data_IF_123956025957
#
_entry.id   IF_123956025957
#
_cell.length_a   1.000
_cell.length_b   1.000
_cell.length_c   1.000
_cell.angle_alpha   90.00
_cell.angle_beta   90.00
_cell.angle_gamma   90.00
#
_symmetry.space_group_name_H-M   'P 1'
#
loop_
_entity.id
_entity.type
_entity.pdbx_description
1 polymer ?
#
# COMPACT_ATOMS: atom_id res chain seq x y z
N UNK A 1 -20.47 -17.92 7.44
CA UNK A 1 -19.49 -18.65 8.06
C UNK A 1 -18.00 -17.86 7.76
N UNK A 2 -17.67 -16.87 7.37
CA UNK A 2 -16.22 -16.15 6.53
C UNK A 2 -15.50 -16.49 5.80
N UNK A 3 -15.82 -17.52 5.14
CA UNK A 3 -15.06 -18.30 4.02
C UNK A 3 -15.48 -17.46 2.37
N UNK A 4 -13.84 -17.32 1.78
CA UNK A 4 -13.92 -17.56 0.33
C UNK A 4 -13.40 -18.16 -0.25
N UNK A 5 -14.14 -18.82 -1.32
CA UNK A 5 -13.25 -20.05 -2.22
C UNK A 5 -12.38 -19.35 -3.04
N UNK A 6 -11.26 -20.67 -3.10
CA UNK A 6 -9.77 -20.09 -3.43
C UNK A 6 -10.04 -19.60 -4.81
N UNK A 7 -11.16 -20.26 -5.24
CA UNK A 7 -11.59 -19.79 -7.34
C UNK A 7 -11.97 -18.24 -7.23
N UNK A 8 -12.23 -17.94 -6.31
CA UNK A 8 -12.54 -16.69 -6.07
C UNK A 8 -11.19 -15.68 -6.03
N UNK A 9 -10.28 -16.08 -4.79
CA UNK A 9 -8.90 -15.81 -4.80
C UNK A 9 -8.08 -15.58 -6.40
N UNK A 10 -7.84 -16.65 -6.89
CA UNK A 10 -7.23 -17.39 -8.02
C UNK A 10 -8.06 -15.95 -9.48
N UNK A 11 -9.08 -15.72 -9.46
CA UNK A 11 -9.41 -14.44 -9.81
C UNK A 11 -8.73 -12.67 -9.79
N UNK A 12 -7.95 -12.62 -8.70
CA UNK A 12 -7.00 -11.60 -8.08
C UNK A 12 -5.60 -11.86 -9.25
N UNK A 13 -5.44 -10.35 -9.67
CA UNK A 13 -4.30 -10.52 -10.57
C UNK A 13 -2.90 -10.88 -9.74
N UNK A 14 -2.90 -10.15 -8.35
CA UNK A 14 -1.42 -9.90 -7.78
C UNK A 14 -1.27 -11.76 -7.71
N UNK A 15 -2.59 -12.71 -7.10
CA UNK A 15 -2.48 -14.49 -6.77
C UNK A 15 -2.23 -15.06 -8.24
N UNK A 16 -2.95 -14.44 -9.42
CA UNK A 16 -2.32 -15.40 -10.65
C UNK A 16 -1.01 -15.09 -11.20
N UNK A 17 -0.23 -14.26 -10.64
CA UNK A 17 1.11 -13.59 -11.06
C UNK A 17 1.82 -14.97 -10.31
N UNK A 18 1.60 -15.71 -9.31
CA UNK A 18 2.06 -16.79 -8.42
C UNK A 18 1.91 -17.68 -8.75
N UNK A 19 0.74 -18.62 -9.03
CA UNK A 19 -0.10 -19.34 -9.23
C UNK A 19 -1.66 -19.14 -9.96
N UNK A 20 -1.98 -20.57 -10.78
CA UNK A 20 -3.21 -20.58 -11.08
C UNK A 20 -4.21 -21.69 -10.04
N UNK A 21 -3.12 -22.31 -9.49
CA UNK A 21 -3.84 -24.09 -9.21
C UNK A 21 -4.07 -23.83 -7.82
N UNK A 22 -5.38 -23.75 -7.85
CA UNK A 22 -5.97 -24.15 -6.24
C UNK A 22 -5.07 -24.84 -5.13
N UNK A 23 -4.70 -26.18 -5.50
CA UNK A 23 -4.31 -26.78 -4.68
C UNK A 23 -2.96 -25.89 -3.74
N UNK A 24 -2.29 -25.97 -4.59
CA UNK A 24 -0.99 -24.39 -4.62
C UNK A 24 -1.44 -23.48 -3.78
N UNK A 25 -2.75 -22.53 -3.67
CA UNK A 25 -2.73 -21.52 -2.43
C UNK A 25 -3.41 -22.38 -1.48
N UNK A 26 -4.07 -23.61 -1.54
CA UNK A 26 -4.35 -24.29 -0.24
C UNK A 26 -3.31 -24.69 0.91
N UNK A 27 -2.28 -25.05 -0.11
CA UNK A 27 -1.08 -25.37 0.52
C UNK A 27 -0.37 -24.48 1.08
N UNK A 28 -0.51 -22.65 0.31
CA UNK A 28 0.44 -21.61 0.82
C UNK A 28 -0.34 -21.10 1.97
N UNK A 29 -1.53 -21.17 2.31
CA UNK A 29 -2.60 -20.89 3.44
C UNK A 29 -2.26 -21.78 4.71
N UNK A 30 -1.47 -23.12 4.42
CA UNK A 30 -0.84 -23.82 5.54
C UNK A 30 0.56 -23.66 5.91
N UNK A 31 1.19 -22.75 5.95
CA UNK A 31 2.59 -22.08 5.51
C UNK A 31 2.56 -21.27 6.66
N UNK A 32 3.80 -21.57 7.34
CA UNK A 32 4.02 -21.01 9.42
C UNK A 32 4.09 -19.24 8.90
N UNK A 33 3.95 -18.45 7.81
CA UNK A 33 3.99 -17.30 7.76
C UNK A 33 3.02 -16.75 7.68
N UNK A 34 1.77 -17.62 7.17
CA UNK A 34 0.47 -17.62 6.89
C UNK A 34 -0.60 -18.02 7.60
N UNK A 35 -0.21 -19.05 8.21
CA UNK A 35 -1.18 -20.06 8.99
C UNK A 35 -1.88 -19.41 10.20
N UNK A 36 -1.02 -18.33 10.69
CA UNK A 36 -1.71 -17.28 12.14
C UNK A 36 -2.85 -16.43 11.12
N UNK A 37 -2.89 -16.23 10.27
CA UNK A 37 -4.15 -14.63 9.40
C UNK A 37 -5.01 -15.73 8.97
N UNK A 38 -5.01 -17.15 8.25
CA UNK A 38 -6.13 -17.40 8.20
C UNK A 38 -6.32 -19.03 8.40
N UNK A 39 -7.25 -18.96 8.07
CA UNK A 39 -7.99 -20.96 7.64
C UNK A 39 -8.40 -21.53 6.41
N UNK A 40 -8.22 -22.82 6.67
CA UNK A 40 -9.01 -23.10 5.62
C UNK A 40 -10.84 -24.26 5.95
N UNK A 41 -11.17 -24.18 5.19
CA UNK A 41 -12.09 -25.26 5.39
C UNK A 41 -11.82 -26.44 5.55
N UNK A 42 -13.07 -27.10 5.66
CA UNK A 42 -13.01 -29.10 5.88
C UNK A 42 -12.50 -29.59 4.47
N UNK A 43 -12.71 -28.82 3.12
CA UNK A 43 -12.61 -29.77 1.98
C UNK A 43 -11.18 -28.87 1.57
N UNK A 44 -10.66 -27.85 2.03
CA UNK A 44 -9.53 -27.14 1.58
C UNK A 44 -9.93 -26.28 0.20
N UNK A 45 -11.23 -25.86 0.19
CA UNK A 45 -11.45 -25.55 -1.04
C UNK A 45 -11.92 -23.71 -1.06
N UNK A 46 -11.62 -23.52 0.56
CA UNK A 46 -11.90 -22.14 0.46
C UNK A 46 -11.15 -21.52 2.21
N UNK A 47 -10.76 -20.49 1.78
CA UNK A 47 -10.01 -19.77 2.83
C UNK A 47 -10.71 -18.75 3.76
N UNK A 48 -10.88 -18.61 4.95
CA UNK A 48 -11.50 -17.72 5.96
C UNK A 48 -10.53 -17.19 7.10
N UNK A 49 -10.45 -15.46 7.48
CA UNK A 49 -9.49 -14.81 8.28
C UNK A 49 -10.06 -16.04 9.48
N UNK A 50 -8.48 -16.56 10.29
CA UNK A 50 -8.76 -16.67 11.47
C UNK A 50 -9.13 -16.48 13.01
N UNK A 51 -8.52 -14.90 12.70
CA UNK A 51 -9.09 -13.76 13.29
C UNK A 51 -9.68 -13.11 12.70
N UNK A 52 -11.48 -12.44 12.94
CA UNK A 52 -12.47 -11.85 12.34
C UNK A 52 -12.26 -10.29 12.34
N UNK A 53 -12.27 -9.64 11.40
CA UNK A 53 -12.07 -8.25 11.18
C UNK A 53 -12.92 -7.43 12.42
N UNK A 54 -12.30 -6.58 13.05
CA UNK A 54 -13.10 -5.61 13.97
C UNK A 54 -13.10 -4.14 13.77
N UNK A 55 -14.05 -3.98 13.35
CA UNK A 55 -14.52 -2.48 13.01
C UNK A 55 -14.03 -1.26 14.19
N UNK A 56 -14.14 -1.86 15.66
CA UNK A 56 -13.53 -0.49 16.19
C UNK A 56 -12.08 -0.30 15.85
N UNK A 57 -10.98 -1.18 15.49
CA UNK A 57 -9.58 -1.14 15.18
C UNK A 57 -9.15 -0.20 13.79
N UNK A 58 -10.17 -0.01 13.14
CA UNK A 58 -10.08 -0.01 12.02
C UNK A 58 -9.18 1.61 11.85
N UNK A 59 -9.30 2.41 13.31
CA UNK A 59 -8.47 3.75 12.87
C UNK A 59 -7.68 3.76 14.00
N UNK A 60 -6.95 2.88 14.47
CA UNK A 60 -5.82 2.79 15.22
C UNK A 60 -4.46 2.58 14.16
N UNK A 61 -4.95 2.70 13.33
CA UNK A 61 -3.37 2.61 12.02
C UNK A 61 -2.73 3.85 12.20
N UNK A 62 -3.22 4.93 12.78
CA UNK A 62 -2.89 6.15 11.98
C UNK A 62 -1.59 6.48 12.57
N UNK A 63 -1.14 4.98 14.08
CA UNK A 63 0.18 5.51 14.55
C UNK A 63 1.48 4.21 13.80
N UNK A 64 0.81 3.70 12.85
CA UNK A 64 1.29 2.77 12.21
C UNK A 64 1.87 3.27 10.77
N UNK A 65 1.11 4.39 10.75
CA UNK A 65 1.37 5.07 8.80
C UNK A 65 2.32 5.98 8.93
N UNK A 66 3.45 5.80 8.26
CA UNK A 66 3.74 7.17 7.27
C UNK A 66 3.26 7.60 6.20
N UNK A 67 3.28 8.67 6.26
CA UNK A 67 2.91 9.98 4.57
C UNK A 67 3.99 10.21 4.02
N UNK A 68 4.27 9.76 2.98
CA UNK A 68 5.40 9.48 2.21
C UNK A 68 5.10 10.62 0.40
N UNK A 69 5.99 11.54 0.53
CA UNK A 69 5.58 12.71 -0.69
C UNK A 69 7.21 12.39 -1.86
N UNK A 70 7.19 13.55 -2.70
CA UNK A 70 7.82 13.38 -4.06
C UNK A 70 8.38 12.10 -4.69
N UNK A 71 7.18 10.92 -4.23
CA UNK A 71 7.22 10.31 -5.34
C UNK A 71 7.31 10.35 -6.63
N UNK A 72 8.33 10.13 -7.46
CA UNK A 72 8.08 10.13 -9.40
C UNK A 72 7.37 9.61 -10.35
N UNK A 73 6.31 10.34 -10.76
CA UNK A 73 5.41 10.40 -11.55
C UNK A 73 6.21 10.29 -13.48
N UNK A 74 5.95 8.87 -13.51
CA UNK A 74 5.65 9.37 -15.56
C UNK A 74 5.31 10.38 -15.89
N UNK A 75 6.09 11.10 -17.03
CA UNK A 75 5.30 11.81 -18.33
C UNK A 75 4.67 10.70 -18.55
N UNK A 76 3.64 11.55 -19.88
CA UNK A 76 2.97 10.61 -20.68
C UNK A 76 3.74 10.53 -21.96
N UNK A 77 4.08 9.54 -22.67
CA UNK A 77 4.47 9.41 -24.25
C UNK A 77 4.08 9.83 -24.99
N UNK A 78 2.34 10.27 -24.77
CA UNK A 78 1.60 10.98 -25.90
C UNK A 78 0.32 11.96 -25.46
N UNK A 79 0.41 12.57 -25.91
CA UNK A 79 -0.55 14.19 -25.79
C UNK A 79 -1.58 13.69 -25.44
N UNK A 80 -2.14 13.63 -24.42
CA UNK A 80 -3.21 13.25 -23.47
C UNK A 80 -3.04 11.95 -22.71
N UNK A 81 -1.84 11.17 -22.74
CA UNK A 81 -1.22 10.24 -21.75
C UNK A 81 -1.39 10.71 -20.52
N UNK A 82 -1.90 9.37 -20.05
CA UNK A 82 -2.34 8.77 -18.47
C UNK A 82 -0.69 9.22 -17.56
N UNK A 83 -0.07 9.85 -16.65
CA UNK A 83 0.44 10.07 -15.98
C UNK A 83 0.06 8.87 -14.63
N UNK A 84 1.45 7.96 -14.62
CA UNK A 84 1.64 6.75 -14.00
C UNK A 84 2.48 7.25 -12.66
N UNK A 85 2.28 6.66 -11.86
CA UNK A 85 3.58 6.01 -10.84
C UNK A 85 4.60 5.90 -11.78
N UNK A 86 6.05 6.21 -11.18
CA UNK A 86 7.46 5.40 -11.94
C UNK A 86 7.47 4.46 -10.42
N UNK A 87 6.85 4.74 -9.64
CA UNK A 87 7.89 3.87 -8.06
C UNK A 87 6.49 2.48 -8.17
N UNK A 88 6.69 1.07 -7.97
CA UNK A 88 5.60 0.69 -7.30
C UNK A 88 5.19 0.09 -6.30
N UNK A 89 4.47 -0.90 -5.96
CA UNK A 89 3.90 -1.27 -4.43
C UNK A 89 5.30 -2.00 -3.84
N UNK A 90 6.01 -2.74 -4.55
CA UNK A 90 7.04 -3.56 -4.45
C UNK A 90 8.23 -2.89 -3.85
N UNK A 91 8.89 -2.17 -5.04
CA UNK A 91 9.68 -0.86 -4.69
C UNK A 91 9.26 -0.45 -3.12
N UNK A 92 8.71 0.07 -2.83
CA UNK A 92 7.91 0.79 -1.63
C UNK A 92 8.27 -0.25 -0.38
N UNK A 93 7.86 -1.38 -0.50
CA UNK A 93 8.16 -2.70 0.22
C UNK A 93 9.17 -2.84 0.44
N UNK A 94 10.25 -3.00 -0.36
CA UNK A 94 11.37 -3.37 -0.34
C UNK A 94 12.13 -2.32 0.17
N UNK A 95 11.82 -0.32 -0.13
CA UNK A 95 12.44 0.44 0.56
C UNK A 95 12.51 0.88 1.93
N UNK A 96 11.49 0.02 2.76
CA UNK A 96 11.21 0.62 3.47
C UNK A 96 11.03 -0.86 4.54
N UNK A 97 11.57 -1.84 4.27
CA UNK A 97 11.80 -3.12 5.12
C UNK A 97 12.94 -3.37 5.44
N UNK A 98 14.27 -2.16 5.63
CA UNK A 98 14.97 -2.14 7.07
C UNK A 98 14.54 -1.54 7.69
N UNK A 99 12.89 -1.20 8.01
CA UNK A 99 12.86 -0.92 9.29
C UNK A 99 11.77 -1.84 9.97
N UNK A 100 11.17 -2.61 8.76
CA UNK A 100 10.73 -3.57 9.66
C UNK A 100 9.61 -3.74 8.40
N UNK A 101 8.76 -4.80 9.18
CA UNK A 101 7.63 -5.39 7.83
C UNK A 101 6.62 -4.67 7.96
N UNK A 102 6.21 -4.64 6.35
CA UNK A 102 5.37 -3.33 5.72
C UNK A 102 3.87 -4.33 5.87
N UNK A 103 3.27 -4.04 6.53
CA UNK A 103 1.76 -4.36 6.38
C UNK A 103 1.34 -3.52 5.02
N UNK A 104 0.81 -2.38 5.10
CA UNK A 104 0.13 -1.78 4.00
C UNK A 104 0.70 -1.14 2.72
N UNK A 105 0.94 -0.32 1.89
CA UNK A 105 1.32 0.46 0.72
C UNK A 105 0.72 0.89 0.12
N UNK A 106 -0.41 2.40 0.20
CA UNK A 106 -1.12 2.74 -0.23
C UNK A 106 -0.70 4.43 -1.04
N UNK A 107 -0.64 3.88 -2.46
CA UNK A 107 -0.17 5.24 -3.27
C UNK A 107 -1.59 5.68 -3.83
N UNK A 108 -0.78 7.14 -3.59
CA UNK A 108 -2.56 7.77 -3.01
C UNK A 108 -2.88 8.64 -4.83
N UNK A 109 -4.13 8.69 -5.27
CA UNK A 109 -4.48 9.42 -6.23
C UNK A 109 -5.60 9.91 -6.47
N UNK A 110 -5.52 11.43 -7.08
CA UNK A 110 -6.88 11.66 -7.04
C UNK A 110 -7.65 11.55 -8.55
N UNK A 111 -9.22 11.94 -8.12
CA UNK A 111 -9.79 11.46 -9.22
C UNK A 111 -10.38 13.32 -9.35
N UNK A 112 -10.36 13.66 -10.48
CA UNK A 112 -10.87 14.88 -10.59
C UNK A 112 -12.32 15.02 -10.32
N UNK A 113 -13.14 15.83 -10.23
CA UNK A 113 -14.49 15.86 -10.39
C UNK A 113 -15.16 15.49 -11.73
N UNK A 114 -16.23 14.63 -11.65
CA UNK A 114 -16.80 14.33 -13.14
C UNK A 114 -17.63 15.41 -13.71
N UNK A 115 -18.10 16.51 -12.76
CA UNK A 115 -18.33 17.76 -13.38
C UNK A 115 -17.22 18.77 -13.99
N UNK A 116 -15.94 18.47 -13.98
CA UNK A 116 -14.90 19.24 -14.85
C UNK A 116 -14.56 19.61 -15.74
N UNK A 117 -14.82 20.53 -16.71
CA UNK A 117 -14.90 20.70 -18.29
C UNK A 117 -13.73 19.61 -18.83
N UNK A 118 -12.55 18.86 -18.23
CA UNK A 118 -11.54 18.84 -18.61
C UNK A 118 -11.92 17.04 -18.89
N UNK A 119 -12.76 16.75 -17.45
CA UNK A 119 -13.25 15.14 -18.12
C UNK A 119 -14.26 15.09 -19.17
N UNK A 120 -14.84 15.97 -19.50
CA UNK A 120 -16.52 16.11 -20.63
C UNK A 120 -15.25 16.03 -21.88
N UNK A 121 -13.94 16.45 -22.13
CA UNK A 121 -13.37 16.22 -23.48
C UNK A 121 -12.48 14.73 -23.67
N UNK A 122 -11.98 14.63 -22.15
CA UNK A 122 -11.08 13.22 -22.81
C UNK A 122 -11.83 11.52 -22.28
N UNK A 123 -13.10 11.73 -21.75
CA UNK A 123 -13.86 11.03 -20.81
C UNK A 123 -13.79 10.31 -19.85
N UNK A 124 -14.20 9.30 -19.18
CA UNK A 124 -13.82 8.99 -17.89
C UNK A 124 -12.23 9.13 -17.55
N UNK A 125 -11.57 9.86 -16.90
CA UNK A 125 -10.61 10.35 -16.83
C UNK A 125 -9.75 9.00 -15.54
N UNK A 126 -8.86 8.68 -15.56
CA UNK A 126 -8.06 7.42 -14.92
C UNK A 126 -7.78 8.76 -13.55
N UNK A 127 -7.82 7.71 -12.32
CA UNK A 127 -7.10 8.40 -11.51
C UNK A 127 -5.74 8.64 -11.25
N UNK A 128 -5.20 9.98 -11.05
CA UNK A 128 -4.03 10.81 -11.24
C UNK A 128 -3.09 10.83 -10.23
N UNK A 129 -2.07 10.21 -10.27
CA UNK A 129 -0.95 9.77 -9.05
C UNK A 129 -0.96 11.20 -8.71
N UNK A 130 -0.89 11.42 -7.35
CA UNK A 130 -0.68 12.98 -6.49
C UNK A 130 1.11 13.14 -6.22
N UNK A 131 1.87 11.95 -6.68
CA UNK A 131 3.12 12.03 -5.89
C UNK A 131 3.63 11.70 -4.67
N UNK A 132 2.05 10.72 -4.13
CA UNK A 132 2.51 10.50 -2.45
C UNK A 132 1.76 8.93 -2.54
N UNK A 133 2.44 8.35 -1.27
CA UNK A 133 1.71 7.33 -0.84
C UNK A 133 1.28 7.72 0.63
N UNK A 134 1.13 6.16 1.29
CA UNK A 134 0.80 5.57 2.95
C UNK A 134 1.53 4.48 2.71
N UNK A 135 2.66 4.67 3.61
CA UNK A 135 3.39 3.51 4.55
C UNK A 135 3.01 2.73 5.55
N UNK A 136 2.64 1.67 5.93
CA UNK A 136 2.05 1.20 7.16
C UNK A 136 3.40 -0.31 7.54
N UNK A 137 3.49 0.22 8.77
CA UNK A 137 4.54 -1.17 9.68
C UNK A 137 3.16 -2.09 10.57
N UNK A 138 3.70 -3.15 10.20
CA UNK A 138 3.04 -4.43 11.15
C UNK A 138 2.97 -3.74 13.03
N UNK A 139 4.16 -3.21 13.60
CA UNK A 139 4.06 -2.88 14.52
C UNK A 139 4.53 -0.89 14.74
N UNK A 140 4.72 -0.53 16.36
CA UNK A 140 5.00 0.49 16.02
C UNK A 140 6.29 0.92 16.35
N UNK A 141 6.97 0.03 16.92
CA UNK A 141 8.34 -0.24 16.97
C UNK A 141 9.31 -0.35 16.16
N UNK A 142 8.38 -0.70 14.74
CA UNK A 142 9.20 -0.75 13.44
C UNK A 142 8.84 0.54 12.85
N UNK A 143 7.27 1.13 13.10
CA UNK A 143 7.18 2.63 12.23
C UNK A 143 8.29 3.68 12.96
N UNK A 144 8.29 3.51 14.38
CA UNK A 144 9.25 4.23 15.11
C UNK A 144 10.70 4.71 14.51
N UNK A 145 11.27 3.19 14.62
CA UNK A 145 12.45 3.10 14.14
C UNK A 145 13.01 4.16 12.71
N UNK A 146 11.46 3.77 11.79
CA UNK A 146 11.43 4.18 10.61
C UNK A 146 11.58 5.69 11.25
N UNK A 147 10.51 6.40 11.35
CA UNK A 147 10.29 7.98 12.06
C UNK A 147 11.63 8.67 12.64
N UNK A 148 12.59 7.70 13.22
CA UNK A 148 13.62 8.55 13.88
C UNK A 148 14.86 8.79 12.49
N UNK A 149 14.60 7.87 11.44
CA UNK A 149 16.06 7.98 10.66
C UNK A 149 15.12 8.80 9.73
N UNK A 150 13.96 9.07 9.30
CA UNK A 150 13.62 9.55 7.95
C UNK A 150 12.45 10.80 8.62
N UNK A 151 11.90 10.97 9.21
CA UNK A 151 10.98 11.89 9.24
C UNK A 151 11.82 13.35 10.15
N UNK A 152 12.12 14.61 9.30
CA UNK A 152 12.43 15.75 10.13
C UNK A 152 11.38 17.06 10.15
N UNK A 153 11.30 17.43 11.18
CA UNK A 153 10.80 18.26 11.27
C UNK A 153 11.27 20.18 11.23
N UNK A 154 10.71 20.92 11.36
CA UNK A 154 10.92 22.40 10.53
C UNK A 154 12.53 22.90 11.26
N UNK A 155 12.73 22.47 12.64
CA UNK A 155 14.45 22.54 13.60
C UNK A 155 15.40 21.49 12.98
N UNK A 156 15.02 20.05 12.73
CA UNK A 156 15.84 19.13 12.84
C UNK A 156 15.53 18.14 10.87
N UNK A 157 16.59 18.42 10.62
CA UNK A 157 16.31 17.24 9.58
C UNK A 157 16.83 16.18 9.55
N UNK A 158 16.55 14.96 8.57
CA UNK A 158 16.21 13.46 8.39
C UNK A 158 17.62 13.08 8.70
N UNK A 159 17.52 12.27 9.67
CA UNK A 159 19.43 11.67 9.73
C UNK A 159 19.37 10.77 8.49
N UNK A 160 18.65 10.40 7.39
CA UNK A 160 18.28 9.81 6.40
C UNK A 160 17.29 9.76 5.26
N UNK A 161 17.76 10.64 4.37
CA UNK A 161 16.85 10.63 3.14
C UNK A 161 16.72 9.24 2.21
N UNK A 162 15.46 9.02 1.97
CA UNK A 162 15.41 8.17 0.75
C UNK A 162 15.37 8.47 -0.15
N UNK A 163 15.99 7.74 -1.12
CA UNK A 163 15.93 8.45 -2.53
C UNK A 163 15.13 7.42 -3.76
N UNK A 164 14.99 7.84 -4.70
CA UNK A 164 14.18 6.98 -6.06
C UNK A 164 14.29 7.80 -7.08
N UNK A 165 14.22 7.48 -8.13
CA UNK A 165 14.37 7.83 -9.60
C UNK A 165 15.00 9.02 -10.03
N UNK A 166 15.97 9.42 -8.64
CA UNK A 166 17.00 10.83 -8.51
C UNK A 166 15.70 11.71 -7.60
N UNK A 167 14.94 11.35 -7.19
CA UNK A 167 13.62 12.09 -5.95
C UNK A 167 14.27 12.06 -5.20
N UNK A 168 14.31 12.89 -4.32
CA UNK A 168 14.70 13.02 -2.53
C UNK A 168 13.25 13.07 -1.79
N UNK A 169 12.96 11.77 -1.50
CA UNK A 169 11.21 11.41 -0.69
C UNK A 169 11.17 12.20 0.76
N UNK A 170 10.38 12.83 0.85
CA UNK A 170 9.72 13.37 1.98
C UNK A 170 9.08 12.64 3.02
N UNK A 171 9.51 12.04 4.09
CA UNK A 171 8.40 10.95 4.98
C UNK A 171 8.25 12.21 5.77
N UNK A 172 6.88 11.71 6.46
CA UNK A 172 6.59 12.42 7.94
C UNK A 172 5.01 11.31 8.26
N UNK A 173 5.21 11.56 9.69
CA UNK A 173 4.08 10.60 10.07
C UNK A 173 2.52 11.30 9.92
N UNK A 174 2.04 10.21 10.19
CA UNK A 174 0.22 10.14 9.55
C UNK A 174 0.09 11.22 10.51
N UNK A 175 0.19 11.62 11.64
CA UNK A 175 -0.60 12.33 12.46
C UNK A 175 0.13 14.11 12.16
N UNK A 176 1.19 14.05 12.31
CA UNK A 176 1.90 15.12 11.73
C UNK A 176 1.30 15.76 10.83
N UNK A 177 0.97 15.42 9.11
CA UNK A 177 0.38 15.12 7.82
C UNK A 177 -1.08 16.05 7.96
N UNK A 178 -2.23 14.73 9.63
CA UNK A 178 -3.32 15.43 9.46
C UNK A 178 -3.50 16.63 10.43
N UNK A 179 -2.48 17.17 11.67
CA UNK A 179 -2.31 18.15 11.91
C UNK A 179 -2.20 19.02 11.13
N UNK A 180 -1.50 19.66 10.24
CA UNK A 180 -0.97 20.11 9.19
C UNK A 180 -1.88 20.55 7.91
N UNK A 181 -2.95 20.29 8.48
CA UNK A 181 -4.36 19.90 6.76
C UNK A 181 -4.90 20.86 7.57
#
# INVERSE_FOLDING_TARGET
DGFISIEVLLRFNSIKKHTTDAKVVAQAAKHESVSDRVKLNEDESAVGRLVPFDKEKMMDNVKLSLRVENLPVTEPKEEGGEKKYAVTVDDLIKLFSDYGTVALVKLQRYRPDWKSKDVAKHGRQNSVPTGAAFVEFETEEEQKKAVADLCGDEEKEPEKTLEFGGNKLKVQTMRKWIDNK
#
